data_IF_595839607107
#
_entry.id   IF_595839607107
#
_cell.length_a   1.000
_cell.length_b   1.000
_cell.length_c   1.000
_cell.angle_alpha   90.00
_cell.angle_beta   90.00
_cell.angle_gamma   90.00
#
_symmetry.space_group_name_H-M   'P 1'
#
loop_
_entity.id
_entity.type
_entity.pdbx_description
1 polymer ?
#
# COMPACT_ATOMS: atom_id res chain seq x y z
N UNK A 1 13.68 2.45 -5.21
CA UNK A 1 12.92 2.59 -4.30
C UNK A 1 12.29 3.71 -4.32
N UNK A 2 10.98 3.62 -3.78
CA UNK A 2 9.91 4.90 -3.74
C UNK A 2 9.30 5.08 -1.53
N UNK A 3 9.86 6.15 -1.28
CA UNK A 3 9.21 6.99 -0.28
C UNK A 3 7.42 7.09 -0.19
N UNK A 4 7.15 6.25 0.89
CA UNK A 4 5.83 6.76 0.95
C UNK A 4 5.34 8.17 1.64
N UNK A 5 4.38 8.86 0.75
CA UNK A 5 4.39 10.00 1.21
C UNK A 5 3.96 10.51 2.53
N UNK A 6 3.24 9.34 3.15
CA UNK A 6 2.02 9.20 4.37
C UNK A 6 3.02 9.09 5.66
N UNK A 7 4.37 8.17 5.67
CA UNK A 7 4.71 7.90 6.49
C UNK A 7 5.95 7.33 6.56
N UNK A 8 6.78 7.79 5.33
CA UNK A 8 8.47 7.94 4.95
C UNK A 8 8.97 5.92 4.90
N UNK A 9 8.22 5.44 5.06
CA UNK A 9 8.70 4.21 4.67
C UNK A 9 9.18 3.83 3.26
N UNK A 10 10.40 3.08 3.18
CA UNK A 10 10.90 2.76 1.74
C UNK A 10 10.23 2.14 1.40
N UNK A 11 9.69 1.89 0.49
CA UNK A 11 9.10 0.49 -0.71
C UNK A 11 9.55 0.05 -1.94
N UNK A 12 9.33 -0.86 -2.53
CA UNK A 12 9.57 -1.32 -3.86
C UNK A 12 8.60 -0.43 -5.17
N UNK A 13 9.68 0.08 -5.73
CA UNK A 13 8.91 0.35 -7.09
C UNK A 13 7.64 0.45 -7.59
N UNK A 14 8.21 -0.76 -7.72
CA UNK A 14 6.10 -1.75 -8.31
C UNK A 14 5.20 -1.99 -7.24
N UNK A 15 5.62 -1.56 -5.94
CA UNK A 15 4.49 -1.59 -5.04
C UNK A 15 3.22 -0.81 -5.08
N UNK A 16 2.14 -1.85 -4.67
CA UNK A 16 0.99 -0.93 -5.16
C UNK A 16 0.71 -0.13 -3.69
N UNK A 17 0.71 -0.56 -2.67
CA UNK A 17 0.48 -0.02 -1.27
C UNK A 17 1.49 -0.14 -0.43
N UNK A 18 1.76 0.90 0.88
CA UNK A 18 3.04 0.85 1.09
C UNK A 18 3.25 -0.30 2.47
N UNK A 19 4.43 -1.04 2.68
CA UNK A 19 4.50 -1.83 3.58
C UNK A 19 4.25 -1.29 5.03
N UNK A 20 4.69 0.18 5.17
CA UNK A 20 4.60 0.80 6.61
C UNK A 20 2.71 0.91 7.10
N UNK A 21 2.12 1.84 6.17
CA UNK A 21 1.03 2.08 6.45
C UNK A 21 0.02 1.77 5.93
N UNK A 22 0.06 0.77 5.03
CA UNK A 22 -0.88 -0.14 3.62
C UNK A 22 -1.95 1.24 2.68
N UNK A 23 -1.21 2.78 2.75
CA UNK A 23 -1.85 3.30 1.97
C UNK A 23 -1.44 2.99 0.43
N UNK A 24 -2.31 3.27 -0.23
CA UNK A 24 -2.39 3.03 -1.73
C UNK A 24 -1.17 4.14 -2.14
N UNK A 25 -0.28 3.75 -2.64
CA UNK A 25 1.10 4.22 -2.79
C UNK A 25 0.40 5.74 -4.77
N UNK A 26 -0.09 4.93 -5.33
CA UNK A 26 -0.79 5.71 -6.55
C UNK A 26 -1.61 6.48 -6.22
N UNK A 27 -2.21 6.58 -5.05
CA UNK A 27 -3.16 7.68 -4.65
C UNK A 27 -2.66 8.53 -3.71
N UNK A 28 -1.64 8.49 -2.73
CA UNK A 28 -0.82 8.89 -1.75
C UNK A 28 0.05 9.94 -2.66
N UNK A 29 0.52 9.51 -3.94
CA UNK A 29 1.38 10.56 -4.75
C UNK A 29 0.36 11.55 -5.38
N UNK A 30 -0.94 11.11 -5.86
CA UNK A 30 -1.19 12.05 -6.04
C UNK A 30 -2.16 13.22 -5.03
N UNK A 31 -2.74 12.86 -3.83
CA UNK A 31 -3.14 13.35 -3.15
C UNK A 31 -2.97 13.78 -1.63
N UNK A 32 -1.83 12.94 -1.38
CA UNK A 32 -1.37 13.54 -0.12
C UNK A 32 -1.18 14.86 0.75
N UNK A 33 -0.70 15.87 -0.25
CA UNK A 33 -0.31 17.28 0.15
C UNK A 33 -1.91 17.72 0.04
N UNK A 34 -2.84 17.38 -0.48
CA UNK A 34 -3.76 17.66 -0.31
C UNK A 34 -4.76 17.35 0.89
N UNK A 35 -5.04 16.26 1.57
CA UNK A 35 -4.82 15.38 2.60
C UNK A 35 -4.61 16.06 3.68
N UNK A 36 -3.10 16.35 3.78
CA UNK A 36 -2.28 17.22 4.72
C UNK A 36 -2.74 18.64 5.04
N UNK A 37 -2.71 19.08 3.97
CA UNK A 37 -3.48 20.77 4.03
C UNK A 37 -5.01 20.44 4.75
N UNK A 38 -6.03 19.50 4.73
CA UNK A 38 -7.04 19.41 5.16
C UNK A 38 -6.75 18.60 6.18
N UNK A 39 -5.99 18.16 6.97
CA UNK A 39 -6.05 17.53 8.57
C UNK A 39 -5.40 18.86 8.82
N UNK A 40 -4.60 19.72 8.33
CA UNK A 40 -4.04 20.63 9.51
C UNK A 40 -4.86 21.73 9.53
N UNK A 41 -6.32 21.59 8.71
CA UNK A 41 -7.13 22.66 8.29
C UNK A 41 -8.48 22.63 10.24
N UNK A 42 -8.09 21.36 10.24
CA UNK A 42 -8.77 20.57 11.01
C UNK A 42 -7.92 20.50 12.71
N UNK A 43 -7.24 21.07 12.56
CA UNK A 43 -6.00 20.81 14.22
C UNK A 43 -6.07 19.14 14.02
N UNK A 44 -6.19 18.22 13.04
CA UNK A 44 -5.44 17.12 12.90
C UNK A 44 -4.07 16.92 12.59
N UNK A 45 -3.74 15.89 13.38
CA UNK A 45 -1.73 15.70 12.88
C UNK A 45 -1.98 15.18 11.36
N UNK A 46 -0.70 15.64 10.94
CA UNK A 46 -0.97 15.59 9.07
C UNK A 46 -0.53 14.16 8.97
N UNK A 47 0.15 13.84 9.68
CA UNK A 47 0.17 12.06 9.35
C UNK A 47 -0.84 11.05 10.02
N UNK A 48 -1.58 10.43 9.85
CA UNK A 48 -2.57 9.44 10.20
C UNK A 48 -2.10 8.18 10.91
N UNK A 49 -2.52 8.50 12.42
CA UNK A 49 -1.69 6.75 12.65
C UNK A 49 -2.88 4.89 11.85
N UNK A 50 -2.06 4.43 11.50
CA UNK A 50 -2.53 3.14 11.01
C UNK A 50 -2.94 2.53 12.23
N UNK A 51 -3.84 1.97 12.09
CA UNK A 51 -4.46 1.01 12.89
C UNK A 51 -3.25 -0.16 13.37
N UNK A 52 -3.15 -0.65 14.12
CA UNK A 52 -1.90 -1.69 14.58
C UNK A 52 -2.65 -2.84 14.00
N UNK A 53 -3.32 -3.65 14.21
CA UNK A 53 -4.03 -4.65 13.72
C UNK A 53 -3.95 -4.60 11.92
N UNK A 54 -3.84 -3.24 11.37
CA UNK A 54 -3.76 -3.65 9.99
C UNK A 54 -2.30 -3.86 9.41
N UNK A 55 -1.45 -3.16 10.07
CA UNK A 55 0.18 -3.06 10.10
C UNK A 55 0.54 -4.73 10.34
N UNK A 56 0.14 -5.22 11.55
CA UNK A 56 0.14 -6.48 11.85
C UNK A 56 -0.59 -7.47 10.63
N UNK A 57 -1.29 -7.35 10.61
CA UNK A 57 -2.11 -8.29 9.52
C UNK A 57 -1.56 -8.41 8.34
N UNK A 58 -1.10 -7.25 7.57
CA UNK A 58 0.20 -7.23 6.61
C UNK A 58 1.15 -7.71 6.67
N UNK A 59 1.71 -7.61 7.48
CA UNK A 59 3.17 -8.09 7.80
C UNK A 59 2.78 -9.44 7.67
N UNK A 60 1.63 -10.21 8.22
CA UNK A 60 1.36 -11.69 8.42
C UNK A 60 1.71 -12.51 6.87
N UNK A 61 0.88 -11.16 6.24
CA UNK A 61 0.38 -11.86 4.73
C UNK A 61 1.52 -11.80 4.10
N UNK A 62 3.00 -10.78 3.94
CA UNK A 62 3.89 -10.51 3.34
C UNK A 62 5.15 -11.17 3.81
N UNK A 63 5.39 -11.57 4.99
CA UNK A 63 5.99 -12.29 5.43
C UNK A 63 6.05 -13.59 6.10
N UNK A 64 4.52 -13.58 6.54
CA UNK A 64 4.29 -14.79 7.26
C UNK A 64 4.43 -16.29 6.84
N UNK A 65 4.22 -17.35 7.24
CA UNK A 65 4.87 -19.15 7.05
C UNK A 65 3.98 -18.75 5.70
N UNK A 66 3.25 -18.33 5.40
CA UNK A 66 2.39 -18.68 3.66
C UNK A 66 3.11 -17.85 2.49
N UNK A 67 3.83 -16.73 2.81
CA UNK A 67 3.85 -15.79 2.49
C UNK A 67 5.21 -16.79 0.92
N UNK A 68 6.34 -17.67 1.56
CA UNK A 68 7.28 -18.56 0.06
C UNK A 68 6.28 -19.37 -0.81
N UNK A 69 5.32 -20.00 0.16
CA UNK A 69 4.18 -20.49 -0.40
C UNK A 69 3.54 -19.63 -1.95
N UNK A 70 3.13 -18.62 -1.11
CA UNK A 70 2.06 -17.48 -2.08
C UNK A 70 2.87 -17.12 -3.08
N UNK A 71 3.94 -16.82 -2.92
CA UNK A 71 4.67 -16.02 -4.20
C UNK A 71 5.24 -17.26 -4.57
N UNK A 72 5.46 -18.67 -4.56
CA UNK A 72 6.07 -19.35 -5.44
C UNK A 72 4.51 -20.00 -6.07
N UNK A 73 3.16 -19.74 -5.55
CA UNK A 73 2.07 -20.32 -6.06
C UNK A 73 2.04 -19.07 -7.59
N UNK A 74 1.65 -17.76 -7.10
CA UNK A 74 1.63 -16.95 -8.19
C UNK A 74 2.79 -16.99 -9.31
N UNK A 75 4.01 -17.19 -9.24
CA UNK A 75 4.99 -17.05 -9.87
C UNK A 75 4.48 -18.45 -10.78
N UNK A 76 4.28 -19.71 -10.74
CA UNK A 76 3.82 -21.11 -11.12
C UNK A 76 2.34 -20.64 -11.88
N UNK A 77 1.57 -20.06 -11.08
CA UNK A 77 0.52 -20.03 -11.67
C UNK A 77 -0.50 -19.06 -12.29
N UNK A 78 0.81 -17.83 -12.23
CA UNK A 78 -0.42 -16.30 -12.18
C UNK A 78 -1.42 -16.10 -11.53
N UNK A 79 -2.00 -14.68 -11.29
CA UNK A 79 -2.82 -15.06 -10.68
C UNK A 79 -4.32 -15.32 -11.52
N UNK A 80 -4.65 -16.12 -10.99
CA UNK A 80 -6.09 -17.10 -12.08
C UNK A 80 -6.83 -16.49 -11.36
N UNK A 81 -7.27 -15.14 -11.47
CA UNK A 81 -8.87 -14.43 -11.03
C UNK A 81 -9.21 -12.87 -11.14
N UNK A 82 -7.65 -12.26 -11.24
CA UNK A 82 -7.93 -10.52 -11.60
C UNK A 82 -7.10 -10.52 -12.64
N UNK A 83 -8.05 -10.85 -13.79
CA UNK A 83 -8.22 -10.79 -15.45
C UNK A 83 -9.37 -10.26 -15.68
N UNK A 84 -10.45 -9.73 -14.61
CA UNK A 84 -11.23 -8.99 -15.42
C UNK A 84 -10.54 -7.30 -15.52
N UNK A 85 -10.53 -7.05 -16.33
CA UNK A 85 -9.71 -5.72 -17.47
C UNK A 85 -10.36 -4.33 -16.81
N UNK A 86 -10.04 -3.73 -15.57
CA UNK A 86 -9.97 -2.02 -15.58
C UNK A 86 -9.58 -1.65 -16.48
N UNK A 87 -10.58 -1.54 -17.75
CA UNK A 87 -10.16 -0.85 -19.17
C UNK A 87 -9.48 0.33 -18.99
N UNK A 88 -8.26 0.19 -19.78
CA UNK A 88 -7.54 1.71 -20.14
C UNK A 88 -8.26 2.49 -20.70
N UNK A 89 -8.88 3.42 -20.97
CA UNK A 89 -9.62 4.51 -21.14
C UNK A 89 -8.82 5.18 -21.90
N UNK A 90 -8.90 5.08 -23.12
CA UNK A 90 -7.73 6.29 -24.19
C UNK A 90 -8.13 7.54 -24.32
#
# INVERSE_FOLDING_TARGET
MTECPQCGTMNEDDAKNCKGCRVNLYWAFQHHEELTKLRLSRDLPPRPQTAAFLVDTSKRVDDGPTAGWLHTTIKKFGFKGAGKKVSTMG
#
